data_IF_726986934565
#
_entry.id   IF_726986934565
#
_cell.length_a   1.000
_cell.length_b   1.000
_cell.length_c   1.000
_cell.angle_alpha   90.00
_cell.angle_beta   90.00
_cell.angle_gamma   90.00
#
_symmetry.space_group_name_H-M   'P 1'
#
loop_
_entity.id
_entity.type
_entity.pdbx_description
1 polymer ?
#
# COMPACT_ATOMS: atom_id res chain seq x y z
N UNK A 1 4.11 9.79 -9.36
CA UNK A 1 4.54 9.32 -10.35
C UNK A 1 6.68 9.04 -9.54
N UNK A 2 6.95 9.36 -8.81
CA UNK A 2 8.38 9.00 -8.26
C UNK A 2 8.25 7.20 -8.28
N UNK A 3 7.21 6.52 -7.69
CA UNK A 3 7.14 4.90 -7.01
C UNK A 3 6.95 4.05 -9.10
N UNK A 4 6.15 4.53 -9.39
CA UNK A 4 6.01 4.44 -10.96
C UNK A 4 7.10 4.04 -11.94
N UNK A 5 7.92 4.57 -12.07
CA UNK A 5 8.98 5.43 -12.42
C UNK A 5 10.20 4.68 -11.82
N UNK A 6 10.59 4.02 -10.57
CA UNK A 6 11.12 3.24 -9.86
C UNK A 6 11.92 3.30 -9.01
N UNK A 7 11.57 4.76 -8.09
CA UNK A 7 12.18 5.22 -6.90
C UNK A 7 11.39 4.57 -5.59
N UNK A 8 12.09 4.42 -4.66
CA UNK A 8 11.56 4.27 -2.96
C UNK A 8 11.00 5.04 -3.13
N UNK A 9 9.50 4.83 -1.87
CA UNK A 9 8.77 5.87 -1.57
C UNK A 9 8.34 5.34 -0.08
N UNK A 10 8.04 6.02 0.99
CA UNK A 10 7.83 5.69 2.28
C UNK A 10 6.95 6.61 3.20
N UNK A 11 5.75 6.77 3.55
CA UNK A 11 4.58 6.96 4.01
C UNK A 11 4.40 6.59 5.40
N UNK A 12 4.62 7.64 6.52
CA UNK A 12 3.82 7.40 7.92
C UNK A 12 2.90 8.47 8.57
N UNK A 13 2.22 7.52 9.02
CA UNK A 13 1.08 8.08 9.85
C UNK A 13 1.87 8.33 11.68
N UNK A 14 1.76 9.87 11.78
CA UNK A 14 2.30 9.65 13.41
C UNK A 14 1.58 10.97 13.95
N UNK A 15 1.06 10.50 15.23
CA UNK A 15 0.16 11.37 16.05
C UNK A 15 0.02 10.72 17.43
N UNK A 16 -0.69 11.04 18.05
CA UNK A 16 -1.35 10.39 19.42
C UNK A 16 -2.42 9.37 19.26
N UNK A 17 -2.90 8.36 20.38
CA UNK A 17 -4.02 7.34 20.29
C UNK A 17 -4.90 8.44 20.20
N UNK A 18 -6.00 8.16 18.67
CA UNK A 18 -7.24 8.48 18.85
C UNK A 18 -6.66 9.63 17.69
N UNK A 19 -5.73 10.30 17.08
CA UNK A 19 -5.88 11.10 15.88
C UNK A 19 -5.80 10.83 14.97
N UNK A 20 -6.46 9.56 14.43
CA UNK A 20 -7.20 9.27 13.41
C UNK A 20 -5.73 8.89 12.49
N UNK A 21 -4.55 8.08 12.96
CA UNK A 21 -3.49 7.63 11.99
C UNK A 21 -3.74 6.23 11.12
N UNK A 22 -5.03 5.54 11.62
CA UNK A 22 -5.90 4.19 11.12
C UNK A 22 -6.44 4.40 10.29
N UNK A 23 -7.43 5.52 10.29
CA UNK A 23 -8.36 6.51 9.74
C UNK A 23 -7.64 6.72 8.37
N UNK A 24 -6.40 7.71 8.70
CA UNK A 24 -5.76 8.50 7.29
C UNK A 24 -5.15 6.79 6.48
N UNK A 25 -4.59 6.33 7.00
CA UNK A 25 -4.04 4.91 5.85
C UNK A 25 -4.73 3.98 5.34
N UNK A 26 -5.84 3.63 6.34
CA UNK A 26 -6.85 2.50 6.16
C UNK A 26 -8.13 3.07 5.83
N UNK A 27 -8.45 3.94 6.27
CA UNK A 27 -9.63 4.53 6.22
C UNK A 27 -11.35 3.67 5.86
N UNK A 28 -11.98 3.62 6.12
CA UNK A 28 -13.31 2.95 6.38
C UNK A 28 -13.62 2.64 4.36
N UNK A 29 -14.05 1.18 4.49
CA UNK A 29 -14.63 0.53 2.84
C UNK A 29 -15.66 1.29 2.50
N UNK A 30 -16.76 1.78 3.24
CA UNK A 30 -17.94 1.88 2.70
C UNK A 30 -17.80 3.50 3.96
N UNK A 31 -18.51 4.54 2.88
CA UNK A 31 -18.35 5.15 2.20
C UNK A 31 -17.24 5.55 0.97
N UNK A 32 -17.47 5.47 -0.14
CA UNK A 32 -16.15 5.38 -1.05
C UNK A 32 -15.03 6.56 -0.95
N UNK A 33 -15.96 7.65 -0.74
CA UNK A 33 -14.90 8.79 -0.72
C UNK A 33 -14.13 8.72 1.57
N UNK A 34 -14.37 8.27 1.86
CA UNK A 34 -13.70 8.06 3.24
C UNK A 34 -12.30 7.02 3.19
N UNK A 35 -12.42 6.26 1.75
CA UNK A 35 -10.96 4.96 1.66
C UNK A 35 -9.63 6.08 2.22
N UNK A 36 -8.82 5.42 2.83
CA UNK A 36 -7.31 6.05 3.27
C UNK A 36 -6.52 6.15 2.29
N UNK A 37 -5.19 6.43 2.61
CA UNK A 37 -4.04 6.39 1.31
C UNK A 37 -3.87 4.91 0.72
N UNK A 38 -3.77 3.53 1.72
CA UNK A 38 -3.29 2.60 1.36
C UNK A 38 -4.60 2.06 0.37
N UNK A 39 -6.00 2.21 0.10
CA UNK A 39 -7.05 1.46 -0.85
C UNK A 39 -6.59 2.20 -1.95
N UNK A 40 -6.36 3.40 -1.83
CA UNK A 40 -6.06 4.75 -3.17
C UNK A 40 -4.79 4.21 -3.69
N UNK A 41 -4.03 3.95 -3.06
CA UNK A 41 -2.67 3.58 -3.50
C UNK A 41 -3.00 2.54 -4.55
N UNK A 42 -3.35 1.17 -4.09
CA UNK A 42 -3.84 -0.04 -4.94
C UNK A 42 -4.68 0.01 -5.80
N UNK A 43 -5.45 1.33 -5.93
CA UNK A 43 -6.82 1.81 -6.94
C UNK A 43 -5.79 2.29 -7.65
N UNK A 44 -4.92 3.29 -7.42
CA UNK A 44 -3.77 3.69 -8.54
C UNK A 44 -3.14 3.02 -9.31
N UNK A 45 -2.80 1.94 -8.32
CA UNK A 45 -1.64 0.80 -8.91
C UNK A 45 -2.35 0.12 -10.30
N UNK A 46 -3.48 -0.46 -9.89
CA UNK A 46 -4.12 -1.29 -10.43
C UNK A 46 -5.33 -0.37 -11.49
N UNK A 47 -5.75 0.53 -11.43
CA UNK A 47 -6.43 1.51 -12.05
C UNK A 47 -6.36 1.41 -13.70
N UNK A 48 -6.23 0.63 -14.47
CA UNK A 48 -5.69 0.54 -15.67
C UNK A 48 -7.28 1.04 -16.51
N UNK A 49 -7.34 2.20 -16.77
CA UNK A 49 -8.15 3.10 -17.61
C UNK A 49 -8.31 2.86 -18.69
N UNK A 50 -9.25 2.50 -19.08
CA UNK A 50 -9.06 1.96 -21.25
C UNK A 50 -8.82 3.20 -21.54
N UNK A 51 -8.70 4.90 -21.50
CA UNK A 51 -8.50 5.73 -21.57
C UNK A 51 -7.57 6.95 -21.73
N UNK A 52 -6.59 6.67 -20.18
CA UNK A 52 -6.40 7.88 -19.44
C UNK A 52 -4.65 7.06 -19.76
N UNK A 53 -3.84 7.48 -20.81
CA UNK A 53 -2.48 7.74 -21.15
C UNK A 53 -1.73 8.21 -19.61
N UNK A 54 -1.95 8.08 -18.59
CA UNK A 54 -1.13 8.49 -17.19
C UNK A 54 -0.27 7.47 -16.65
N UNK A 55 -0.53 6.12 -16.68
CA UNK A 55 0.20 5.63 -16.36
C UNK A 55 1.70 4.98 -17.36
N UNK A 56 2.97 5.59 -16.82
CA UNK A 56 3.84 5.20 -18.19
C UNK A 56 4.63 3.49 -18.09
N UNK A 57 3.24 2.95 -18.27
CA UNK A 57 3.29 1.44 -18.43
C UNK A 57 2.87 0.96 -19.90
N UNK A 58 2.31 2.47 -20.95
CA UNK A 58 2.67 2.04 -21.76
C UNK A 58 3.37 2.58 -22.78
N UNK A 59 4.53 2.67 -22.01
CA UNK A 59 5.78 2.98 -23.41
C UNK A 59 6.58 1.99 -23.48
N UNK A 60 5.77 0.54 -23.58
CA UNK A 60 6.98 -0.55 -23.78
C UNK A 60 5.15 -1.50 -23.84
N UNK A 61 5.47 -1.65 -25.43
CA UNK A 61 4.01 -2.57 -25.89
C UNK A 61 4.69 -4.03 -25.15
N UNK A 62 5.63 -4.39 -24.24
CA UNK A 62 6.26 -5.68 -23.89
C UNK A 62 6.64 -5.81 -22.32
N UNK A 63 5.96 -3.78 -21.36
CA UNK A 63 6.39 -4.34 -19.66
C UNK A 63 5.24 -5.33 -19.33
N UNK A 64 6.21 -5.81 -18.16
CA UNK A 64 5.12 -7.17 -17.43
C UNK A 64 5.69 -6.52 -16.34
N UNK A 65 4.76 -6.21 -14.93
CA UNK A 65 4.36 -6.06 -13.93
C UNK A 65 4.23 -6.97 -13.12
N UNK A 66 5.29 -7.25 -12.16
CA UNK A 66 4.84 -7.94 -10.83
C UNK A 66 4.58 -7.55 -9.80
N UNK A 67 3.65 -7.03 -8.67
CA UNK A 67 3.15 -6.58 -8.03
C UNK A 67 3.21 -7.51 -6.81
N UNK A 68 4.29 -7.17 -5.83
CA UNK A 68 4.52 -8.15 -4.26
C UNK A 68 4.05 -7.12 -3.27
N UNK A 69 3.31 -7.71 -2.03
CA UNK A 69 2.94 -7.34 -0.77
C UNK A 69 3.23 -8.23 -0.06
N UNK A 70 3.63 -6.93 1.20
CA UNK A 70 3.87 -8.02 2.35
C UNK A 70 3.51 -7.08 3.28
N UNK A 71 2.82 -7.50 4.87
CA UNK A 71 2.67 -6.93 5.96
C UNK A 71 2.79 -7.58 7.23
N UNK A 72 3.66 -6.37 7.61
CA UNK A 72 4.18 -7.06 9.25
C UNK A 72 4.28 -5.98 10.39
N UNK A 73 3.59 -6.38 11.67
CA UNK A 73 3.99 -5.44 12.66
C UNK A 73 5.20 -5.53 13.63
N UNK A 74 5.61 -3.96 14.00
CA UNK A 74 6.76 -4.68 15.20
C UNK A 74 6.18 -4.33 16.37
N UNK A 75 5.97 -5.04 17.64
CA UNK A 75 5.87 -4.85 18.53
C UNK A 75 6.83 -5.23 19.81
N UNK A 76 7.37 -4.23 20.76
CA UNK A 76 7.89 -4.78 21.88
C UNK A 76 9.42 -5.20 21.27
N UNK A 77 10.02 -4.63 19.87
CA UNK A 77 10.88 -4.61 19.11
C UNK A 77 11.02 -6.26 18.59
N UNK A 78 10.02 -7.08 18.47
CA UNK A 78 9.92 -8.01 17.73
C UNK A 78 8.86 -7.80 16.46
N UNK A 79 9.80 -8.43 15.21
CA UNK A 79 8.85 -8.30 14.39
C UNK A 79 7.88 -9.87 13.88
N UNK A 80 6.58 -9.67 13.34
CA UNK A 80 5.87 -10.91 13.16
C UNK A 80 5.09 -10.51 11.70
N UNK A 81 5.31 -11.63 10.69
CA UNK A 81 4.08 -11.26 9.70
C UNK A 81 2.69 -11.25 10.13
N UNK A 82 2.00 -10.58 9.54
CA UNK A 82 0.58 -10.65 9.58
C UNK A 82 0.20 -11.77 8.69
N UNK A 83 0.48 -11.52 7.52
CA UNK A 83 0.15 -12.81 6.48
C UNK A 83 0.92 -14.37 6.08
N UNK A 84 2.05 -14.93 7.11
CA UNK A 84 2.23 -16.25 7.74
C UNK A 84 1.08 -16.82 8.00
N UNK A 85 0.98 -18.48 8.43
CA UNK A 85 0.60 -18.88 8.47
C UNK A 85 0.46 -19.12 10.74
N UNK A 86 1.37 -18.73 10.93
CA UNK A 86 1.30 -18.22 12.44
C UNK A 86 1.64 -17.11 12.29
N UNK A 87 0.36 -16.38 12.68
CA UNK A 87 0.64 -14.80 12.70
C UNK A 87 1.60 -14.43 14.37
N UNK A 88 1.76 -15.53 15.37
CA UNK A 88 2.82 -15.10 16.50
C UNK A 88 4.20 -15.95 16.07
N UNK A 89 4.56 -16.89 15.31
CA UNK A 89 5.68 -16.95 14.69
C UNK A 89 6.77 -15.51 14.35
N UNK A 90 7.77 -15.61 15.24
CA UNK A 90 8.85 -14.95 15.43
C UNK A 90 9.68 -14.67 13.77
N UNK A 91 9.40 -13.75 12.72
CA UNK A 91 10.33 -13.67 12.13
C UNK A 91 11.98 -13.50 12.40
N UNK A 92 12.66 -15.06 12.34
CA UNK A 92 13.99 -14.75 12.90
C UNK A 92 15.36 -13.70 11.90
#
# INVERSE_FOLDING_TARGET
QGVTEGYNGTIFAYGQTGSGKSFTMQGVVDPSTQKGIIPRAFEHIFETSPGHRSCSVQCAENAKFLVRTSYLEIYNEDIRDLLGADTKQKLE
#
